data_IF_172580934125
#
_entry.id   IF_172580934125
#
_cell.length_a   1.000
_cell.length_b   1.000
_cell.length_c   1.000
_cell.angle_alpha   90.00
_cell.angle_beta   90.00
_cell.angle_gamma   90.00
#
_symmetry.space_group_name_H-M   'P 1'
#
loop_
_entity.id
_entity.type
_entity.pdbx_description
1 polymer ?
#
# COMPACT_ATOMS: atom_id res chain seq x y z
N UNK A 1 23.64 5.44 24.01
CA UNK A 1 23.42 4.43 22.70
C UNK A 1 22.74 5.68 21.88
N UNK A 2 22.96 5.92 20.81
CA UNK A 2 22.21 6.46 19.54
C UNK A 2 21.02 6.41 19.45
N UNK A 3 20.41 7.38 18.76
CA UNK A 3 18.75 6.89 18.28
C UNK A 3 19.22 6.17 16.86
N UNK A 4 17.88 5.41 16.22
CA UNK A 4 18.01 4.95 15.55
C UNK A 4 17.63 5.99 14.20
N UNK A 5 19.05 5.76 13.52
CA UNK A 5 18.90 6.92 12.24
C UNK A 5 18.25 6.72 10.95
N UNK A 6 17.26 6.40 10.92
CA UNK A 6 15.88 6.28 9.54
C UNK A 6 16.46 6.29 8.69
N UNK A 7 17.26 7.60 8.48
CA UNK A 7 17.97 8.09 7.33
C UNK A 7 18.56 7.12 6.22
N UNK A 8 19.72 6.60 7.53
CA UNK A 8 20.61 5.55 6.84
C UNK A 8 20.47 4.58 6.38
N UNK A 9 18.53 3.84 6.69
CA UNK A 9 17.95 2.96 5.83
C UNK A 9 16.91 3.41 5.05
N UNK A 10 17.39 4.33 4.60
CA UNK A 10 15.95 4.85 4.13
C UNK A 10 16.43 4.57 2.37
N UNK A 11 17.44 3.78 2.03
CA UNK A 11 17.51 3.48 0.46
C UNK A 11 17.18 1.85 0.45
N UNK A 12 16.94 1.24 1.40
CA UNK A 12 16.62 -0.55 1.20
C UNK A 12 15.14 -0.34 0.85
N UNK A 13 13.93 0.31 0.88
CA UNK A 13 12.77 0.00 0.72
C UNK A 13 12.74 0.62 -0.60
N UNK A 14 13.45 1.94 -1.40
CA UNK A 14 13.75 1.58 -2.92
C UNK A 14 14.24 1.35 -3.52
N UNK A 15 15.26 0.16 -3.16
CA UNK A 15 15.78 -1.01 -3.82
C UNK A 15 15.13 -1.87 -3.59
N UNK A 16 13.79 -2.16 -3.02
CA UNK A 16 12.84 -3.57 -2.78
C UNK A 16 12.13 -2.88 -3.56
N UNK A 17 11.29 -1.86 -3.93
CA UNK A 17 10.97 -0.30 -5.45
C UNK A 17 11.42 -1.25 -6.48
N UNK A 18 12.56 -1.21 -6.99
CA UNK A 18 13.05 -1.61 -8.24
C UNK A 18 13.11 -3.02 -8.10
N UNK A 19 13.48 -4.11 -7.06
CA UNK A 19 13.62 -6.02 -7.07
C UNK A 19 12.28 -6.07 -7.62
N UNK A 20 10.46 -5.29 -6.88
CA UNK A 20 9.30 -5.75 -7.01
C UNK A 20 8.98 -5.35 -8.57
N UNK A 21 9.70 -4.05 -8.93
CA UNK A 21 9.03 -3.80 -10.62
C UNK A 21 10.04 -4.53 -11.57
N UNK A 22 11.05 -5.30 -11.24
CA UNK A 22 11.72 -5.94 -12.15
C UNK A 22 10.71 -7.64 -12.07
N UNK A 23 10.50 -7.99 -11.34
CA UNK A 23 9.54 -8.73 -10.90
C UNK A 23 8.32 -8.78 -11.78
N UNK A 24 7.41 -7.80 -11.85
CA UNK A 24 6.25 -7.41 -11.99
C UNK A 24 6.88 -7.41 -13.84
N UNK A 25 8.06 -7.06 -14.11
CA UNK A 25 7.84 -6.82 -15.62
C UNK A 25 8.18 -7.97 -16.12
N UNK A 26 8.61 -9.11 -15.38
CA UNK A 26 9.11 -10.37 -15.73
C UNK A 26 7.47 -11.06 -15.47
N UNK A 27 7.15 -11.06 -14.56
CA UNK A 27 5.58 -11.44 -14.44
C UNK A 27 4.76 -11.08 -16.16
N UNK A 28 5.05 -9.51 -16.28
CA UNK A 28 4.00 -9.28 -17.69
C UNK A 28 4.98 -9.95 -18.77
N UNK A 29 6.08 -9.97 -19.08
CA UNK A 29 6.79 -10.56 -19.95
C UNK A 29 6.34 -11.97 -20.37
N UNK A 30 5.79 -12.62 -19.42
CA UNK A 30 5.66 -14.78 -19.49
C UNK A 30 4.10 -14.69 -20.33
N UNK A 31 3.44 -13.32 -20.30
CA UNK A 31 2.10 -13.41 -20.97
C UNK A 31 2.49 -12.86 -22.68
N UNK A 32 3.84 -12.55 -22.98
CA UNK A 32 4.20 -12.47 -24.07
C UNK A 32 4.99 -13.23 -24.63
N UNK A 33 6.23 -13.93 -23.70
CA UNK A 33 7.16 -14.59 -24.21
C UNK A 33 7.26 -16.02 -22.63
N UNK A 34 6.67 -17.13 -22.96
CA UNK A 34 6.70 -17.95 -21.72
C UNK A 34 7.97 -18.22 -21.62
N UNK A 35 8.14 -17.87 -20.49
CA UNK A 35 9.51 -18.84 -19.55
C UNK A 35 9.62 -19.86 -18.77
N UNK A 36 10.29 -21.04 -18.66
CA UNK A 36 10.27 -22.00 -17.88
C UNK A 36 10.06 -21.92 -16.72
N UNK A 37 9.46 -21.06 -15.82
CA UNK A 37 9.14 -20.65 -14.76
C UNK A 37 7.28 -20.76 -14.39
N UNK A 38 7.58 -21.17 -13.04
CA UNK A 38 6.10 -21.14 -12.38
C UNK A 38 5.75 -19.88 -11.69
N UNK A 39 4.51 -19.33 -12.87
CA UNK A 39 4.12 -18.06 -12.49
C UNK A 39 3.75 -17.81 -11.06
N UNK A 40 2.84 -18.50 -10.59
CA UNK A 40 2.67 -18.29 -9.29
C UNK A 40 3.23 -18.08 -8.04
N UNK A 41 4.62 -18.59 -8.30
CA UNK A 41 5.77 -18.37 -7.42
C UNK A 41 6.35 -16.94 -7.54
N UNK A 42 6.24 -16.48 -8.76
CA UNK A 42 6.49 -15.01 -9.11
C UNK A 42 5.94 -14.79 -8.96
N UNK A 43 4.53 -14.56 -8.49
CA UNK A 43 3.71 -13.53 -8.34
C UNK A 43 3.48 -13.64 -6.45
N UNK A 44 4.08 -14.45 -5.25
CA UNK A 44 4.71 -14.39 -3.96
C UNK A 44 5.61 -13.98 -4.05
N UNK A 45 6.84 -14.01 -5.06
CA UNK A 45 7.55 -13.16 -4.61
C UNK A 45 7.15 -11.38 -4.97
N UNK A 46 6.93 -11.07 -5.99
CA UNK A 46 6.38 -9.80 -6.49
C UNK A 46 5.21 -9.11 -5.11
N UNK A 47 4.30 -9.56 -4.71
CA UNK A 47 3.65 -9.41 -3.92
C UNK A 47 4.06 -9.13 -2.26
N UNK A 48 4.78 -10.54 -1.89
CA UNK A 48 5.69 -10.06 -0.59
C UNK A 48 7.02 -9.19 -0.73
N UNK A 49 7.59 -9.14 -1.55
CA UNK A 49 8.33 -7.76 -1.95
C UNK A 49 7.89 -6.61 -2.02
N UNK A 50 6.39 -6.34 -2.59
CA UNK A 50 5.69 -5.11 -2.59
C UNK A 50 5.13 -5.12 -1.45
N UNK A 51 4.54 -5.64 -0.50
CA UNK A 51 3.98 -5.27 0.59
C UNK A 51 5.30 -5.07 1.79
N UNK A 52 6.33 -5.94 2.05
CA UNK A 52 7.05 -6.48 2.78
C UNK A 52 8.39 -5.67 2.78
N UNK A 53 8.66 -5.77 1.53
CA UNK A 53 10.06 -5.16 0.94
C UNK A 53 9.89 -3.37 0.94
N UNK A 54 8.91 -2.77 0.45
CA UNK A 54 9.00 -1.71 -0.14
C UNK A 54 8.09 -1.14 1.26
N UNK A 55 6.49 -1.39 1.19
CA UNK A 55 5.55 -0.82 2.15
C UNK A 55 6.18 -0.59 3.68
N UNK A 56 5.93 -1.63 3.87
CA UNK A 56 6.19 -1.86 5.36
C UNK A 56 7.49 -1.57 6.10
N UNK A 57 8.34 -1.95 5.12
CA UNK A 57 10.00 -0.64 5.64
C UNK A 57 10.08 0.61 5.38
N UNK A 58 9.27 0.97 4.11
CA UNK A 58 9.46 2.43 4.19
C UNK A 58 8.65 3.34 5.36
N UNK A 59 7.36 2.62 5.68
CA UNK A 59 6.56 2.67 6.92
C UNK A 59 7.19 2.85 7.65
N UNK A 60 7.61 1.52 8.47
CA UNK A 60 8.43 1.20 9.42
C UNK A 60 9.32 2.25 10.05
N UNK A 61 10.07 2.77 9.25
CA UNK A 61 11.37 3.96 9.35
C UNK A 61 10.73 5.41 9.24
N UNK A 62 9.54 5.55 8.38
CA UNK A 62 8.87 7.12 8.16
C UNK A 62 8.26 7.11 9.77
N UNK A 63 7.59 6.13 10.35
CA UNK A 63 6.95 6.14 11.50
C UNK A 63 7.77 6.59 12.85
N UNK A 64 8.79 5.64 12.57
CA UNK A 64 10.06 5.96 13.81
C UNK A 64 10.37 7.54 13.51
N UNK A 65 10.56 7.83 12.36
CA UNK A 65 11.14 9.53 12.23
C UNK A 65 10.37 10.36 12.88
N UNK A 66 8.84 10.17 12.53
CA UNK A 66 7.67 10.98 13.08
C UNK A 66 7.27 10.60 14.22
N UNK A 67 7.21 9.86 15.11
CA UNK A 67 6.93 9.31 16.49
C UNK A 67 7.67 8.67 17.33
N UNK A 68 9.24 8.32 16.94
CA UNK A 68 9.72 8.32 18.14
C UNK A 68 10.03 9.19 18.85
N UNK A 69 9.95 9.65 20.25
CA UNK A 69 10.28 10.25 21.14
C UNK A 69 11.95 10.45 21.38
N UNK A 70 12.26 11.36 22.42
CA UNK A 70 13.43 11.08 22.59
C UNK A 70 14.26 9.98 23.74
N UNK A 71 13.39 8.91 23.22
CA UNK A 71 13.94 7.23 23.59
C UNK A 71 14.83 6.82 23.51
N UNK A 72 15.67 6.23 23.87
CA UNK A 72 16.97 5.45 22.85
C UNK A 72 16.78 3.89 22.89
N UNK A 73 15.87 3.55 21.62
CA UNK A 73 15.89 2.60 21.19
C UNK A 73 16.49 2.20 20.52
N UNK A 74 17.44 2.63 19.89
CA UNK A 74 18.00 2.73 18.58
C UNK A 74 18.70 1.34 18.00
N UNK A 75 19.33 0.32 19.12
CA UNK A 75 19.88 -0.98 18.93
C UNK A 75 18.43 -1.72 18.99
N UNK A 76 16.94 -1.59 19.65
CA UNK A 76 15.84 -2.30 19.54
C UNK A 76 16.10 -2.57 17.67
N UNK A 77 15.53 -1.25 17.23
CA UNK A 77 14.70 -0.83 16.32
C UNK A 77 16.02 -1.59 15.06
N UNK A 78 16.80 -1.35 15.07
CA UNK A 78 18.10 -1.61 14.45
C UNK A 78 18.19 -3.34 14.41
N UNK A 79 17.66 -4.09 14.86
CA UNK A 79 17.64 -5.58 15.38
C UNK A 79 16.24 -5.99 14.37
N UNK A 80 14.84 -5.12 14.62
CA UNK A 80 14.16 -5.32 13.84
C UNK A 80 14.28 -4.90 12.80
N UNK A 81 15.12 -3.79 12.39
CA UNK A 81 15.17 -4.12 10.87
C UNK A 81 15.64 -4.62 10.03
N UNK A 82 16.86 -5.47 10.65
CA UNK A 82 17.89 -6.47 10.63
C UNK A 82 17.00 -7.35 9.58
N UNK A 83 16.00 -7.75 10.92
CA UNK A 83 15.67 -9.14 10.86
C UNK A 83 14.28 -8.76 9.55
N UNK A 84 13.88 -8.05 9.38
CA UNK A 84 12.57 -7.67 8.43
C UNK A 84 13.34 -7.62 7.48
N UNK A 85 15.18 -7.57 6.84
CA UNK A 85 15.66 -7.72 5.65
C UNK A 85 15.98 -8.99 5.76
N UNK A 86 16.62 -9.68 6.80
CA UNK A 86 16.41 -11.72 6.60
C UNK A 86 14.82 -12.17 6.06
N UNK A 87 13.85 -11.61 6.54
CA UNK A 87 12.88 -12.28 5.95
C UNK A 87 12.56 -11.76 4.35
N UNK A 88 12.41 -10.72 4.08
CA UNK A 88 12.45 -9.84 2.92
C UNK A 88 13.15 -10.86 1.83
N UNK A 89 14.32 -10.67 2.29
CA UNK A 89 15.45 -11.41 1.00
C UNK A 89 15.33 -13.22 1.59
N UNK A 90 15.10 -13.58 2.19
CA UNK A 90 14.87 -15.13 2.15
C UNK A 90 13.36 -15.40 1.86
N UNK A 91 12.68 -14.52 1.54
CA UNK A 91 11.44 -15.02 0.96
C UNK A 91 11.52 -14.63 -0.37
N UNK A 92 11.93 -13.04 -0.82
CA UNK A 92 12.03 -13.20 -2.32
C UNK A 92 13.08 -13.71 -2.77
N UNK A 93 14.09 -14.69 -2.59
CA UNK A 93 14.89 -15.96 -3.01
C UNK A 93 14.02 -16.95 -2.79
N UNK A 94 13.09 -17.43 -1.95
CA UNK A 94 12.82 -18.64 -1.78
C UNK A 94 11.27 -19.41 -2.98
N UNK A 95 10.60 -17.78 -3.22
CA UNK A 95 9.53 -18.12 -3.63
C UNK A 95 9.53 -18.72 -5.00
N UNK A 96 10.80 -18.13 -5.86
CA UNK A 96 10.67 -18.48 -6.94
C UNK A 96 10.80 -20.30 -7.60
N UNK A 97 11.69 -20.71 -6.58
CA UNK A 97 11.94 -21.85 -6.10
C UNK A 97 11.00 -22.72 -6.02
N UNK A 98 9.99 -22.59 -4.94
CA UNK A 98 9.11 -23.59 -3.99
C UNK A 98 8.07 -22.93 -3.62
N UNK A 99 7.84 -21.58 -3.76
CA UNK A 99 6.29 -20.56 -4.14
C UNK A 99 5.86 -20.72 -2.43
N UNK A 100 4.75 -21.44 -2.11
CA UNK A 100 4.80 -21.30 -0.15
C UNK A 100 5.07 -23.15 0.38
N UNK A 101 6.57 -23.32 -0.38
CA UNK A 101 7.45 -24.24 0.55
C UNK A 101 8.13 -24.56 1.84
N UNK A 102 8.11 -24.79 2.41
CA UNK A 102 8.57 -24.74 3.93
C UNK A 102 9.68 -23.43 3.98
N UNK A 103 10.45 -23.46 3.39
CA UNK A 103 11.46 -22.00 3.66
C UNK A 103 10.81 -20.77 3.35
N UNK A 104 10.28 -20.51 2.70
CA UNK A 104 9.34 -19.49 2.61
C UNK A 104 8.02 -18.92 3.22
N UNK A 105 7.86 -20.18 4.05
CA UNK A 105 6.86 -20.28 5.41
C UNK A 105 7.89 -19.56 6.69
N UNK A 106 8.86 -20.08 6.72
CA UNK A 106 9.29 -20.17 7.82
C UNK A 106 9.45 -18.26 7.78
N UNK A 107 10.57 -17.81 6.59
CA UNK A 107 10.71 -16.29 6.64
C UNK A 107 9.70 -15.96 6.25
N UNK A 108 8.82 -15.93 6.13
CA UNK A 108 7.26 -15.17 6.23
C UNK A 108 6.78 -14.95 7.70
N UNK A 109 6.70 -16.40 8.15
CA UNK A 109 6.41 -16.33 9.60
C UNK A 109 7.43 -15.27 10.70
N UNK A 110 8.45 -15.80 9.93
CA UNK A 110 10.02 -14.71 10.83
C UNK A 110 9.26 -13.50 10.97
N UNK A 111 8.52 -12.90 9.69
CA UNK A 111 8.84 -11.59 8.99
C UNK A 111 7.75 -11.11 9.60
N UNK A 112 6.53 -11.73 9.91
CA UNK A 112 5.33 -11.85 11.02
C UNK A 112 5.39 -11.58 12.35
N UNK A 113 6.28 -12.53 13.07
CA UNK A 113 6.67 -12.26 14.06
C UNK A 113 7.22 -10.91 14.63
N UNK A 114 8.63 -10.72 13.58
CA UNK A 114 9.05 -9.41 14.31
C UNK A 114 7.96 -8.08 13.73
N UNK A 115 7.24 -7.91 12.99
CA UNK A 115 6.26 -7.02 12.73
C UNK A 115 5.19 -7.09 13.92
N UNK A 116 4.94 -7.98 13.96
CA UNK A 116 4.02 -8.18 15.55
C UNK A 116 4.49 -7.45 17.03
N UNK A 117 6.21 -7.88 17.12
CA UNK A 117 6.81 -7.15 17.91
C UNK A 117 6.88 -5.77 17.60
N UNK A 118 7.26 -5.34 16.26
CA UNK A 118 7.27 -3.89 16.08
C UNK A 118 6.09 -2.88 16.40
N UNK A 119 4.68 -3.93 16.02
CA UNK A 119 3.32 -2.93 16.46
C UNK A 119 3.23 -2.76 17.87
N UNK A 120 3.79 -3.97 19.03
CA UNK A 120 3.69 -3.40 20.12
C UNK A 120 5.04 -2.52 20.82
N UNK A 121 6.22 -2.62 20.06
CA UNK A 121 6.90 -1.48 20.58
C UNK A 121 6.71 0.01 20.62
N UNK A 122 5.95 0.22 19.21
CA UNK A 122 5.84 1.20 18.59
C UNK A 122 4.47 1.73 18.89
N UNK A 123 3.51 0.94 19.37
CA UNK A 123 2.04 1.26 20.18
C UNK A 123 2.60 1.93 21.39
N UNK A 124 3.86 1.54 22.43
CA UNK A 124 4.21 2.24 23.14
C UNK A 124 4.87 3.55 23.41
N UNK A 125 5.46 3.69 22.01
CA UNK A 125 6.01 4.93 21.45
C UNK A 125 4.97 5.93 21.49
N UNK A 126 3.73 5.86 21.57
CA UNK A 126 2.58 6.78 21.43
C UNK A 126 2.28 6.87 22.74
N UNK A 127 2.29 8.22 23.42
CA UNK A 127 2.39 8.38 24.98
C UNK A 127 1.16 9.14 24.81
N UNK A 128 0.54 10.03 23.92
CA UNK A 128 -0.04 11.08 23.53
C UNK A 128 -1.61 10.30 23.11
N UNK A 129 -2.61 10.44 23.42
CA UNK A 129 -3.76 10.22 22.27
C UNK A 129 -4.65 11.10 22.13
N UNK A 130 -4.70 12.36 22.65
CA UNK A 130 -5.14 13.69 21.88
C UNK A 130 -5.31 14.12 20.78
N UNK A 131 -3.66 13.99 19.73
CA UNK A 131 -3.21 14.17 18.79
C UNK A 131 -4.31 13.17 17.38
N UNK A 132 -4.84 13.72 16.41
CA UNK A 132 -5.41 13.19 14.99
C UNK A 132 -4.21 11.86 15.12
N UNK A 133 -3.06 12.57 14.76
CA UNK A 133 -1.97 12.07 13.99
C UNK A 133 -1.94 9.99 14.92
N UNK A 134 -1.54 10.52 16.33
CA UNK A 134 -1.66 9.52 17.27
C UNK A 134 -2.38 8.24 17.41
N UNK A 135 -3.97 8.66 16.94
CA UNK A 135 -5.16 7.96 17.22
C UNK A 135 -5.10 6.64 15.91
N UNK A 136 -4.97 7.81 14.70
CA UNK A 136 -4.54 6.93 13.33
C UNK A 136 -3.40 6.17 12.95
N UNK A 137 -1.93 5.97 13.91
CA UNK A 137 -1.12 5.13 13.59
C UNK A 137 -1.71 4.03 14.56
N UNK A 138 -2.01 4.51 16.29
CA UNK A 138 -3.04 3.10 16.64
C UNK A 138 -3.69 2.58 16.18
N UNK A 139 -4.31 2.51 15.34
CA UNK A 139 -5.80 2.39 14.50
C UNK A 139 -4.89 1.22 13.53
N UNK A 140 -3.98 2.20 12.65
CA UNK A 140 -3.04 1.48 11.58
C UNK A 140 -2.78 -0.01 12.49
N UNK A 141 -2.21 -0.02 13.27
CA UNK A 141 -1.37 -0.75 14.14
C UNK A 141 -2.03 -2.43 14.23
N UNK A 142 -3.31 -1.66 14.97
CA UNK A 142 -4.19 -2.71 15.26
C UNK A 142 -5.06 -3.83 14.08
N UNK A 143 -5.01 -2.57 13.09
CA UNK A 143 -5.80 -2.96 11.72
C UNK A 143 -4.68 -3.97 10.93
N UNK A 144 -3.02 -3.98 11.42
CA UNK A 144 -2.37 -4.50 10.82
C UNK A 144 -2.13 -5.97 11.66
N UNK A 145 -2.61 -5.94 13.13
CA UNK A 145 -2.52 -6.76 14.02
C UNK A 145 -4.03 -7.74 13.87
N UNK A 146 -4.71 -7.38 13.00
CA UNK A 146 -6.07 -8.09 12.62
C UNK A 146 -6.10 -8.92 11.70
N UNK A 147 -5.15 -8.02 10.59
CA UNK A 147 -4.96 -8.80 9.05
C UNK A 147 -4.39 -9.59 9.21
N UNK A 148 -3.44 -10.16 9.99
CA UNK A 148 -2.72 -11.44 10.16
C UNK A 148 -3.50 -12.48 10.41
N UNK A 149 -4.67 -12.39 10.85
CA UNK A 149 -5.86 -13.37 11.45
C UNK A 149 -6.01 -13.95 9.85
N UNK A 150 -5.85 -13.71 8.55
CA UNK A 150 -6.33 -13.80 7.52
C UNK A 150 -5.06 -15.19 7.01
N UNK A 151 -3.75 -14.78 7.15
CA UNK A 151 -3.14 -16.23 6.63
C UNK A 151 -3.21 -16.81 7.64
N UNK A 152 -3.10 -16.38 8.53
CA UNK A 152 -3.10 -17.60 9.91
C UNK A 152 -4.12 -18.84 9.74
N UNK A 153 -5.30 -18.12 9.14
CA UNK A 153 -6.06 -19.20 9.02
C UNK A 153 -6.08 -19.82 7.69
N UNK A 154 -5.43 -19.79 6.54
CA UNK A 154 -4.97 -20.22 5.53
C UNK A 154 -4.84 -21.98 5.64
N UNK A 155 -3.27 -22.15 6.84
CA UNK A 155 -3.12 -23.25 7.17
C UNK A 155 -4.17 -24.29 7.85
N UNK A 156 -5.09 -23.76 8.68
CA UNK A 156 -6.16 -24.88 9.40
C UNK A 156 -7.39 -24.68 8.05
N UNK A 157 -7.64 -24.11 7.51
CA UNK A 157 -8.60 -23.87 6.01
C UNK A 157 -8.12 -25.08 4.93
N UNK A 158 -6.76 -25.33 4.48
CA UNK A 158 -6.10 -26.27 4.09
C UNK A 158 -6.07 -27.19 4.49
N UNK A 159 -5.96 -27.70 5.75
CA UNK A 159 -5.74 -28.87 6.43
C UNK A 159 -7.51 -29.58 6.54
N UNK A 160 -8.22 -28.70 6.71
CA UNK A 160 -9.85 -28.79 6.59
C UNK A 160 -10.51 -29.85 5.09
N UNK A 161 -9.43 -29.54 4.13
CA UNK A 161 -10.13 -29.77 2.71
C UNK A 161 -10.66 -28.09 2.25
N UNK A 162 -10.54 -27.58 2.56
CA UNK A 162 -11.47 -25.98 2.57
C UNK A 162 -10.60 -25.04 1.09
N UNK A 163 -9.85 -25.08 0.74
CA UNK A 163 -9.04 -24.96 -0.17
C UNK A 163 -10.00 -23.88 -1.44
N UNK A 164 -10.75 -24.72 -2.04
CA UNK A 164 -11.53 -24.29 -2.66
C UNK A 164 -13.21 -23.32 -1.99
N UNK A 165 -13.01 -23.24 -0.79
CA UNK A 165 -14.30 -22.98 -0.47
C UNK A 165 -13.85 -21.70 -0.78
N UNK A 166 -15.26 -20.69 -0.21
CA UNK A 166 -15.44 -19.25 0.24
C UNK A 166 -14.63 -18.98 1.28
N UNK A 167 -14.72 -19.79 1.95
CA UNK A 167 -13.86 -19.15 3.50
C UNK A 167 -12.38 -19.09 2.83
N UNK A 168 -11.86 -19.92 2.07
CA UNK A 168 -10.23 -19.56 2.14
C UNK A 168 -9.96 -18.28 1.40
N UNK A 169 -10.86 -17.77 0.05
CA UNK A 169 -10.77 -16.43 -0.56
C UNK A 169 -10.97 -15.81 0.74
N UNK A 170 -12.16 -15.57 1.05
CA UNK A 170 -12.37 -14.57 2.43
C UNK A 170 -11.61 -14.11 3.53
N UNK A 171 -10.68 -15.15 3.58
CA UNK A 171 -9.31 -15.08 4.67
C UNK A 171 -8.43 -14.29 3.69
N UNK A 172 -8.04 -14.38 2.85
CA UNK A 172 -7.03 -13.44 1.56
C UNK A 172 -7.73 -12.47 2.05
N UNK A 173 -9.25 -12.17 1.61
CA UNK A 173 -9.80 -10.99 0.93
C UNK A 173 -9.48 -10.53 2.30
N UNK A 174 -9.87 -10.72 3.64
CA UNK A 174 -10.08 -10.02 4.90
C UNK A 174 -8.29 -9.59 5.35
N UNK A 175 -7.56 -10.73 4.97
CA UNK A 175 -5.89 -10.28 4.93
C UNK A 175 -5.66 -8.37 4.18
N UNK A 176 -6.29 -8.62 2.52
CA UNK A 176 -6.00 -8.06 1.70
C UNK A 176 -6.57 -6.43 2.18
N UNK A 177 -7.88 -6.43 2.89
CA UNK A 177 -8.45 -5.06 3.20
C UNK A 177 -8.24 -5.05 4.53
N UNK A 178 -7.72 -5.37 5.52
CA UNK A 178 -7.25 -4.70 6.83
C UNK A 178 -5.87 -4.11 6.28
N UNK A 179 -5.14 -4.87 5.37
CA UNK A 179 -3.81 -4.60 4.86
C UNK A 179 -3.44 -3.22 4.55
N UNK A 180 -4.43 -3.28 3.44
CA UNK A 180 -4.19 -2.17 3.07
C UNK A 180 -4.98 -0.34 3.19
N UNK A 181 -6.20 -0.59 3.16
CA UNK A 181 -6.91 0.10 4.23
C UNK A 181 -6.71 0.45 5.19
N UNK A 182 -6.21 -0.66 6.70
CA UNK A 182 -6.43 -0.66 7.59
C UNK A 182 -4.67 -0.26 8.29
N UNK A 183 -4.28 -0.83 7.71
CA UNK A 183 -2.33 -0.67 8.16
C UNK A 183 -1.83 0.24 6.58
N UNK A 184 -1.61 0.37 5.78
CA UNK A 184 -1.29 1.18 4.88
C UNK A 184 -1.61 2.14 4.52
N UNK A 185 -3.01 2.93 4.39
CA UNK A 185 -3.48 4.14 4.19
C UNK A 185 -3.90 4.65 5.24
N UNK A 186 -3.86 3.94 6.53
CA UNK A 186 -4.24 4.98 7.64
C UNK A 186 -2.84 5.41 8.27
N UNK A 187 -1.84 4.43 8.38
CA UNK A 187 -0.76 4.84 8.77
C UNK A 187 0.02 6.01 8.12
N UNK A 188 -0.45 6.21 6.49
CA UNK A 188 -0.09 6.91 5.63
C UNK A 188 -0.39 8.37 5.58
N UNK A 189 -1.58 8.11 6.13
CA UNK A 189 -2.60 9.22 6.86
C UNK A 189 -2.01 9.72 8.40
N UNK A 190 -1.49 9.31 9.26
CA UNK A 190 -1.17 9.48 10.34
C UNK A 190 0.24 9.91 10.34
N UNK A 191 0.88 9.41 9.72
CA UNK A 191 2.49 10.23 9.17
C UNK A 191 1.93 11.79 8.41
N UNK A 192 1.10 11.87 7.54
CA UNK A 192 0.64 13.62 7.09
C UNK A 192 0.05 14.13 8.38
N UNK A 193 -1.17 13.65 8.81
CA UNK A 193 -1.24 14.63 10.33
C UNK A 193 -0.22 14.98 11.10
N UNK A 194 0.64 14.09 11.30
CA UNK A 194 1.74 14.42 11.89
C UNK A 194 2.62 15.47 11.42
N UNK A 195 2.81 15.74 10.34
CA UNK A 195 3.13 16.56 9.40
C UNK A 195 2.56 17.78 9.82
N UNK A 196 1.59 18.00 9.41
CA UNK A 196 0.15 18.76 9.39
C UNK A 196 0.60 19.64 11.51
N UNK A 197 -0.04 18.75 12.20
CA UNK A 197 0.47 19.36 13.49
C UNK A 197 1.72 19.77 13.69
N UNK A 198 2.80 19.31 13.45
CA UNK A 198 3.95 19.82 13.59
C UNK A 198 4.67 21.24 13.26
N UNK A 199 3.11 21.27 11.63
CA UNK A 199 3.23 22.91 11.34
C UNK A 199 2.41 24.00 11.78
N UNK A 200 2.16 23.40 12.95
CA UNK A 200 1.37 24.45 13.70
C UNK A 200 0.11 24.55 13.71
N UNK A 201 -0.61 23.40 12.51
CA UNK A 201 -1.75 23.53 11.84
C UNK A 201 -2.86 22.71 12.54
N UNK A 202 -3.70 23.26 13.03
CA UNK A 202 -4.85 22.41 14.18
C UNK A 202 -6.21 22.39 13.50
N UNK A 203 -6.77 21.07 13.24
CA UNK A 203 -8.24 20.85 12.75
C UNK A 203 -9.01 21.40 14.05
N UNK A 204 -10.12 21.60 13.91
CA UNK A 204 -11.58 21.57 14.63
C UNK A 204 -11.77 20.36 14.88
N UNK A 205 -12.22 20.25 16.30
CA UNK A 205 -12.57 19.43 16.96
C UNK A 205 -13.57 18.12 16.09
N UNK A 206 -15.05 19.10 15.11
CA UNK A 206 -15.58 18.34 14.87
C UNK A 206 -15.25 18.33 13.21
N UNK A 207 -14.69 18.55 13.08
CA UNK A 207 -12.84 18.33 11.67
C UNK A 207 -12.54 17.01 12.02
N UNK A 208 -11.49 17.00 13.27
CA UNK A 208 -11.15 15.44 13.65
C UNK A 208 -12.25 14.63 13.76
N UNK A 209 -13.40 15.06 14.20
CA UNK A 209 -14.38 13.69 15.10
C UNK A 209 -14.77 13.20 13.32
N UNK A 210 -15.08 13.84 12.26
CA UNK A 210 -15.45 13.53 11.02
C UNK A 210 -14.32 12.38 10.42
N UNK A 211 -13.27 13.19 10.54
CA UNK A 211 -12.08 12.38 9.79
C UNK A 211 -12.25 11.17 10.81
N UNK A 212 -11.74 10.94 12.19
CA UNK A 212 -12.23 9.44 12.60
C UNK A 212 -12.90 8.35 12.33
N UNK A 213 -14.14 9.16 11.98
CA UNK A 213 -16.02 8.63 11.56
C UNK A 213 -15.78 7.95 10.50
N UNK A 214 -14.99 8.66 9.22
CA UNK A 214 -15.60 8.59 7.69
C UNK A 214 -14.17 7.71 7.23
N UNK A 215 -13.22 7.95 7.96
CA UNK A 215 -11.93 7.35 7.46
C UNK A 215 -11.29 6.13 8.17
N UNK A 216 -11.44 6.03 9.17
CA UNK A 216 -10.67 5.29 10.25
C UNK A 216 -11.86 4.02 10.34
N UNK A 217 -12.71 4.52 11.47
CA UNK A 217 -13.81 3.73 11.49
C UNK A 217 -14.43 2.98 10.82
N UNK A 218 -14.48 3.57 9.42
CA UNK A 218 -14.81 2.63 8.01
C UNK A 218 -14.49 1.47 7.76
N UNK A 219 -13.08 1.40 8.13
CA UNK A 219 -12.02 0.50 7.40
C UNK A 219 -12.98 -1.08 8.04
N UNK A 220 -13.77 -1.19 9.75
CA UNK A 220 -13.89 -2.69 9.69
C UNK A 220 -14.95 -2.66 8.86
N UNK A 221 -16.55 -1.85 8.92
CA UNK A 221 -17.48 -2.53 8.44
C UNK A 221 -17.24 -2.03 6.55
N UNK A 222 -16.11 -1.55 5.87
CA UNK A 222 -15.61 -1.82 4.88
C UNK A 222 -15.11 -2.76 4.11
N UNK A 223 -15.26 -3.88 5.01
CA UNK A 223 -15.30 -5.38 4.41
C UNK A 223 -15.85 -6.34 3.97
N UNK A 224 -16.97 -5.48 4.26
CA UNK A 224 -18.74 -6.32 3.29
C UNK A 224 -18.36 -6.05 2.43
N UNK A 225 -17.49 -5.20 1.14
CA UNK A 225 -17.73 -5.25 0.30
C UNK A 225 -16.57 -5.80 -0.49
N UNK A 226 -15.92 -6.65 -0.07
CA UNK A 226 -15.13 -7.73 -0.22
C UNK A 226 -15.69 -8.93 -0.31
N UNK A 227 -17.33 -9.10 0.33
CA UNK A 227 -17.67 -10.02 0.67
C UNK A 227 -19.19 -9.83 -0.14
N UNK A 228 -19.33 -8.92 -0.98
CA UNK A 228 -20.73 -8.65 -1.58
C UNK A 228 -21.08 -9.91 -2.85
N UNK A 229 -19.95 -10.77 -3.27
CA UNK A 229 -20.46 -12.25 -3.91
C UNK A 229 -21.08 -13.12 -3.14
N UNK A 230 -20.79 -12.83 -2.01
CA UNK A 230 -21.55 -14.64 -1.37
C UNK A 230 -22.90 -14.15 -0.71
N UNK A 231 -23.97 -15.15 -0.76
CA UNK A 231 -25.05 -15.21 -0.34
C UNK A 231 -25.55 -14.77 1.32
N UNK A 232 -25.15 -13.75 1.62
CA UNK A 232 -25.47 -13.21 3.06
C UNK A 232 -26.84 -12.18 2.76
N UNK A 233 -27.27 -12.45 1.98
CA UNK A 233 -28.32 -11.18 1.87
C UNK A 233 -28.60 -9.74 1.82
N UNK A 234 -29.23 -9.30 1.57
CA UNK A 234 -29.35 -7.49 1.24
C UNK A 234 -28.81 -6.56 1.86
N UNK A 235 -28.99 -6.97 3.49
CA UNK A 235 -28.46 -5.82 4.18
C UNK A 235 -26.60 -5.67 3.91
N UNK A 236 -26.12 -6.54 3.51
CA UNK A 236 -24.66 -6.35 2.61
C UNK A 236 -24.45 -5.03 2.09
N UNK A 237 -25.13 -4.91 0.86
CA UNK A 237 -25.62 -3.57 0.06
C UNK A 237 -25.59 -2.40 0.66
N UNK A 238 -26.55 -2.91 1.45
CA UNK A 238 -27.31 -1.55 2.73
C UNK A 238 -25.92 -1.13 3.35
N UNK A 239 -25.21 -1.80 4.48
CA UNK A 239 -23.92 -1.33 4.91
C UNK A 239 -22.42 -0.93 4.03
N UNK A 240 -22.32 -1.91 2.46
CA UNK A 240 -21.63 -1.53 1.57
C UNK A 240 -22.01 0.33 1.27
N UNK A 241 -22.91 0.89 0.87
CA UNK A 241 -23.27 1.59 0.58
C UNK A 241 -23.15 2.48 1.32
N UNK A 242 -23.56 2.51 2.76
CA UNK A 242 -23.38 3.32 3.95
C UNK A 242 -22.22 3.80 4.31
N UNK A 243 -21.51 2.44 4.08
CA UNK A 243 -19.61 2.29 4.22
C UNK A 243 -19.14 3.32 3.21
N UNK A 244 -19.24 3.30 2.02
CA UNK A 244 -18.68 4.22 0.90
C UNK A 244 -18.84 5.61 1.20
N UNK A 245 -20.19 5.52 1.05
CA UNK A 245 -20.55 7.08 1.13
C UNK A 245 -19.98 8.01 2.36
N UNK A 246 -19.49 7.35 3.32
CA UNK A 246 -18.99 7.64 4.59
C UNK A 246 -17.55 8.00 4.07
N UNK A 247 -16.73 7.35 3.59
CA UNK A 247 -15.64 7.22 2.91
C UNK A 247 -15.35 8.25 2.01
N UNK A 248 -16.50 8.50 1.38
CA UNK A 248 -16.29 9.69 -0.02
C UNK A 248 -16.45 11.04 0.63
N UNK A 249 -17.07 11.20 1.85
CA UNK A 249 -17.75 12.32 2.67
C UNK A 249 -15.91 12.53 3.76
N UNK A 250 -15.35 11.44 4.13
CA UNK A 250 -14.16 11.70 4.79
C UNK A 250 -13.09 12.05 3.84
N UNK A 251 -12.88 11.38 2.52
CA UNK A 251 -11.80 11.39 1.77
C UNK A 251 -11.70 13.08 1.21
N UNK A 252 -13.21 13.43 0.44
CA UNK A 252 -13.81 14.72 0.22
C UNK A 252 -13.52 15.72 1.59
N UNK A 253 -13.65 16.02 2.70
CA UNK A 253 -13.22 16.52 3.85
C UNK A 253 -11.50 16.80 3.83
N UNK A 254 -10.46 15.72 4.06
CA UNK A 254 -9.35 15.63 3.48
C UNK A 254 -8.26 16.48 2.18
N UNK A 255 -9.32 16.12 1.49
CA UNK A 255 -9.13 16.98 0.05
C UNK A 255 -9.01 18.09 0.31
N UNK A 256 -10.30 18.63 0.58
CA UNK A 256 -10.31 20.28 1.20
C UNK A 256 -9.26 20.59 2.36
N UNK A 257 -8.86 19.82 3.30
CA UNK A 257 -8.05 20.66 3.87
C UNK A 257 -6.33 20.73 3.38
N UNK A 258 -6.15 19.34 2.85
CA UNK A 258 -4.83 19.82 2.36
C UNK A 258 -4.51 19.95 1.14
N UNK A 259 -5.52 20.44 0.47
CA UNK A 259 -5.65 21.79 -0.91
C UNK A 259 -5.88 23.19 -0.13
N UNK A 260 -6.59 23.38 1.23
CA UNK A 260 -6.47 24.63 1.46
C UNK A 260 -5.00 24.99 2.11
N UNK A 261 -3.86 24.19 2.68
CA UNK A 261 -2.51 24.05 3.71
C UNK A 261 -1.77 24.59 2.28
N UNK A 262 -1.73 23.71 1.64
CA UNK A 262 -0.66 22.90 0.05
C UNK A 262 -0.95 24.53 -0.71
N UNK A 263 -1.91 25.44 -0.82
CA UNK A 263 -1.86 26.54 -1.52
C UNK A 263 -1.19 27.56 -1.00
N UNK A 264 -0.59 27.85 0.05
CA UNK A 264 -0.08 29.04 0.32
C UNK A 264 1.39 29.16 0.22
N UNK A 265 2.08 28.04 -0.69
CA UNK A 265 3.58 27.90 -0.95
C UNK A 265 3.43 27.91 -2.57
N UNK A 266 3.94 29.03 -3.36
CA UNK A 266 3.60 29.47 -4.22
C UNK A 266 4.37 28.90 -5.85
N UNK A 267 5.73 28.01 -5.20
CA UNK A 267 5.99 27.00 -6.36
C UNK A 267 5.88 25.66 -5.78
N UNK A 268 5.31 24.51 -6.66
CA UNK A 268 5.23 23.29 -5.55
C UNK A 268 6.43 22.67 -5.74
N UNK A 269 6.10 22.32 -4.43
CA UNK A 269 7.50 21.41 -4.69
C UNK A 269 7.13 19.52 -5.13
N UNK A 270 8.52 19.05 -5.06
CA UNK A 270 7.43 17.59 -5.95
C UNK A 270 6.64 16.58 -5.39
N UNK A 271 7.08 16.91 -3.58
CA UNK A 271 5.99 16.14 -2.41
C UNK A 271 5.33 16.43 -2.54
N UNK A 272 4.54 17.49 -2.48
CA UNK A 272 2.93 18.07 -2.87
C UNK A 272 2.68 17.49 -3.77
N UNK A 273 3.07 17.12 -4.72
CA UNK A 273 2.53 17.08 -5.82
C UNK A 273 2.52 15.23 -5.28
N UNK A 274 3.47 14.55 -5.34
CA UNK A 274 3.62 13.46 -5.04
C UNK A 274 1.87 13.22 -3.87
N UNK A 275 1.97 13.89 -2.73
CA UNK A 275 1.21 14.15 -1.66
C UNK A 275 -0.41 13.98 -2.33
N UNK A 276 -0.66 14.94 -3.06
CA UNK A 276 -1.79 15.63 -3.77
C UNK A 276 -2.22 14.74 -4.90
N UNK A 277 -1.44 14.32 -5.51
CA UNK A 277 -2.00 12.89 -6.72
C UNK A 277 -2.12 11.68 -5.73
N UNK A 278 -1.46 11.60 -4.46
CA UNK A 278 -1.55 10.06 -4.18
C UNK A 278 -3.18 10.05 -3.68
N UNK A 279 -3.48 11.65 -2.58
CA UNK A 279 -4.81 11.71 -2.21
C UNK A 279 -5.51 11.91 -3.42
N UNK A 280 -5.82 12.21 -4.50
CA UNK A 280 -6.70 12.18 -6.11
C UNK A 280 -6.59 10.83 -5.69
N UNK A 281 -5.96 9.81 -6.12
CA UNK A 281 -5.90 8.67 -6.30
C UNK A 281 -6.87 7.70 -5.21
N UNK A 282 -6.83 8.25 -3.75
CA UNK A 282 -7.26 7.35 -2.89
C UNK A 282 -8.58 7.68 -3.03
N UNK A 283 -9.22 9.40 -3.45
CA UNK A 283 -10.80 9.74 -3.72
C UNK A 283 -11.35 9.05 -4.73
N UNK A 284 -10.30 8.43 -5.67
CA UNK A 284 -10.88 7.84 -6.99
C UNK A 284 -10.94 6.00 -6.59
N UNK A 285 -10.27 6.26 -5.28
CA UNK A 285 -10.71 4.56 -4.88
C UNK A 285 -11.68 4.60 -4.59
N UNK A 286 -12.26 5.55 -3.56
CA UNK A 286 -13.10 5.20 -3.12
C UNK A 286 -14.64 5.61 -3.75
N UNK A 287 -14.84 6.34 -4.46
CA UNK A 287 -15.87 6.22 -5.64
C UNK A 287 -15.26 5.03 -6.19
N UNK A 288 -14.80 4.23 -7.12
CA UNK A 288 -14.74 3.24 -7.70
C UNK A 288 -15.48 1.97 -6.70
N UNK A 289 -15.02 2.15 -5.10
CA UNK A 289 -15.51 1.19 -4.52
C UNK A 289 -16.67 0.97 -4.33
N UNK A 290 -17.43 2.45 -3.85
CA UNK A 290 -19.02 2.70 -3.84
C UNK A 290 -19.83 2.55 -4.99
N UNK A 291 -19.37 2.68 -6.64
CA UNK A 291 -19.69 2.61 -7.88
C UNK A 291 -19.87 0.61 -7.29
N UNK A 292 -18.34 -0.20 -6.92
CA UNK A 292 -18.25 -1.57 -6.94
C UNK A 292 -19.70 -2.33 -5.96
N UNK A 293 -20.11 -1.56 -5.16
CA UNK A 293 -21.11 -1.81 -4.17
C UNK A 293 -22.11 -1.57 -4.31
N UNK A 294 -22.84 -1.14 -5.72
CA UNK A 294 -23.50 -1.58 -6.76
C UNK A 294 -24.29 -2.73 -7.10
N UNK A 295 -25.38 -3.17 -6.95
CA UNK A 295 -25.69 -4.96 -7.33
C UNK A 295 -25.65 -5.03 -8.77
N UNK A 296 -24.54 -6.34 -9.27
CA UNK A 296 -24.29 -6.21 -10.27
C UNK A 296 -23.17 -5.90 -10.90
N UNK A 297 -22.85 -4.71 -10.26
CA UNK A 297 -21.04 -4.76 -11.05
C UNK A 297 -20.15 -5.33 -10.19
N UNK A 298 -20.61 -6.02 -8.96
CA UNK A 298 -19.75 -6.56 -8.20
C UNK A 298 -19.07 -7.83 -8.64
N UNK A 299 -20.06 -8.42 -9.52
CA UNK A 299 -20.14 -9.97 -10.29
C UNK A 299 -19.67 -9.49 -11.30
N UNK A 300 -19.24 -8.08 -12.64
CA UNK A 300 -18.79 -8.13 -13.36
C UNK A 300 -17.31 -7.81 -12.73
N UNK A 301 -17.07 -6.80 -12.30
CA UNK A 301 -15.61 -7.07 -11.39
C UNK A 301 -14.94 -7.94 -10.72
N UNK A 302 -15.21 -9.03 -10.49
CA UNK A 302 -15.51 -10.45 -10.08
C UNK A 302 -14.56 -11.29 -11.29
N UNK A 303 -15.70 -11.10 -12.55
CA UNK A 303 -15.69 -11.86 -13.59
C UNK A 303 -13.77 -11.10 -14.10
N UNK A 304 -13.86 -10.44 -13.91
CA UNK A 304 -12.09 -9.22 -14.81
C UNK A 304 -11.15 -9.28 -13.80
N UNK A 305 -10.33 -10.64 -14.33
CA UNK A 305 -9.03 -10.02 -13.43
C UNK A 305 -8.08 -8.94 -13.19
N UNK A 306 -8.26 -8.12 -14.52
CA UNK A 306 -7.80 -6.78 -14.95
C UNK A 306 -8.24 -5.63 -14.10
N UNK A 307 -9.81 -5.83 -13.96
CA UNK A 307 -10.09 -4.18 -12.93
C UNK A 307 -9.63 -5.26 -11.40
N UNK A 308 -9.05 -6.64 -11.50
CA UNK A 308 -9.19 -7.00 -9.79
C UNK A 308 -7.89 -6.27 -9.62
N UNK A 309 -6.78 -6.24 -10.81
CA UNK A 309 -5.30 -6.27 -11.08
C UNK A 309 -5.14 -4.48 -10.57
N UNK A 310 -5.96 -4.00 -11.01
CA UNK A 310 -6.19 -2.88 -11.62
C UNK A 310 -6.31 -1.47 -10.28
N UNK A 311 -7.47 -2.54 -9.48
CA UNK A 311 -7.94 -1.80 -8.32
C UNK A 311 -6.62 -1.84 -6.78
N UNK A 312 -5.65 -3.38 -7.00
CA UNK A 312 -4.71 -3.55 -6.00
C UNK A 312 -3.62 -1.82 -6.32
N UNK A 313 -3.33 -2.25 -7.79
CA UNK A 313 -2.25 -1.14 -8.07
C UNK A 313 -2.54 0.09 -8.26
N UNK A 314 -3.64 0.49 -8.27
CA UNK A 314 -4.23 2.04 -7.59
C UNK A 314 -3.79 2.00 -6.50
N UNK A 315 -4.40 1.16 -5.36
CA UNK A 315 -3.71 1.34 -4.01
C UNK A 315 -2.15 1.13 -3.63
N UNK A 316 -1.71 0.54 -4.18
CA UNK A 316 -0.28 0.39 -3.61
C UNK A 316 0.43 1.26 -4.69
N UNK A 317 0.79 1.37 -6.11
CA UNK A 317 1.64 2.42 -6.33
C UNK A 317 0.99 3.73 -6.54
N UNK A 318 -0.26 3.65 -7.06
CA UNK A 318 -1.08 4.74 -7.21
C UNK A 318 -0.95 5.66 -5.60
N UNK A 319 -1.95 4.96 -4.85
CA UNK A 319 -2.25 5.59 -3.40
C UNK A 319 -0.67 5.99 -2.49
N UNK A 320 -0.39 4.49 -1.74
CA UNK A 320 0.36 4.21 -0.97
C UNK A 320 1.99 4.91 -1.06
N UNK A 321 2.57 4.62 -2.49
CA UNK A 321 3.57 4.86 -3.26
C UNK A 321 4.19 6.03 -3.40
N UNK A 322 3.14 7.05 -4.12
CA UNK A 322 2.93 8.28 -4.12
C UNK A 322 2.80 9.19 -2.58
N UNK A 323 2.07 8.86 -1.87
CA UNK A 323 2.62 9.68 -0.22
C UNK A 323 3.56 9.21 0.14
N UNK A 324 4.17 8.00 0.15
CA UNK A 324 5.30 7.16 0.52
C UNK A 324 6.58 8.08 -0.20
N UNK A 325 6.95 8.72 -1.64
CA UNK A 325 7.26 9.59 -2.14
C UNK A 325 7.25 10.71 -1.65
N UNK A 326 6.02 11.26 -1.55
CA UNK A 326 6.17 12.56 -0.95
C UNK A 326 6.90 12.84 0.34
N UNK A 327 6.92 11.84 1.30
CA UNK A 327 7.29 11.44 2.90
C UNK A 327 9.09 11.28 2.49
N UNK A 328 9.06 10.98 1.80
CA UNK A 328 10.53 10.39 1.37
C UNK A 328 11.35 12.22 0.54
N UNK A 329 10.68 12.94 0.55
CA UNK A 329 11.17 14.65 -0.25
C UNK A 329 11.28 15.29 1.15
N UNK A 330 10.02 14.88 1.51
CA UNK A 330 9.72 16.29 3.09
C UNK A 330 10.71 15.57 3.85
N UNK A 331 10.77 14.39 4.17
CA UNK A 331 12.54 13.67 5.32
C UNK A 331 13.53 14.28 4.97
N UNK A 332 13.58 14.91 3.94
CA UNK A 332 15.11 14.80 3.12
C UNK A 332 15.84 13.66 3.20
N UNK A 333 14.96 12.58 2.62
CA UNK A 333 15.77 11.14 2.37
C UNK A 333 16.29 11.11 0.70
N UNK A 334 15.47 11.90 0.10
CA UNK A 334 15.52 11.37 -1.51
C UNK A 334 15.88 13.26 -1.88
N UNK A 335 17.03 13.23 -2.65
CA UNK A 335 17.15 14.84 -3.39
C UNK A 335 16.81 14.77 -3.98
N UNK A 336 16.11 16.21 -4.42
CA UNK A 336 15.96 17.05 -5.89
C UNK A 336 16.45 17.12 -6.75
N UNK A 337 16.93 16.13 -7.44
CA UNK A 337 17.79 17.01 -8.92
C UNK A 337 16.69 16.53 -10.08
N UNK A 338 17.58 16.72 -10.66
CA UNK A 338 16.77 16.62 -11.97
C UNK A 338 16.65 15.11 -12.63
N UNK A 339 17.42 14.05 -12.02
CA UNK A 339 17.51 12.30 -11.65
C UNK A 339 15.81 12.04 -11.04
N UNK A 340 15.92 12.49 -10.14
CA UNK A 340 14.40 11.80 -9.04
C UNK A 340 13.50 12.80 -9.55
N UNK A 341 13.19 13.72 -10.43
CA UNK A 341 12.21 14.03 -10.96
C UNK A 341 12.10 13.65 -12.08
N UNK A 342 12.30 13.46 -12.56
CA UNK A 342 12.27 12.30 -14.17
C UNK A 342 12.49 11.10 -13.13
N UNK A 343 12.63 10.62 -12.54
CA UNK A 343 12.42 9.35 -12.10
C UNK A 343 11.05 9.02 -11.52
N UNK A 344 10.60 9.93 -10.98
CA UNK A 344 8.97 10.11 -10.76
C UNK A 344 8.65 9.99 -11.54
N UNK A 345 8.53 11.09 -12.50
CA UNK A 345 7.41 11.26 -13.75
C UNK A 345 7.44 10.03 -14.72
N UNK A 346 8.48 9.37 -14.94
CA UNK A 346 8.71 8.00 -15.76
C UNK A 346 8.01 7.15 -14.87
N UNK A 347 8.33 7.51 -13.70
CA UNK A 347 7.63 6.16 -12.50
C UNK A 347 5.84 6.15 -13.02
N UNK A 348 5.20 7.55 -12.44
CA UNK A 348 3.88 7.68 -12.94
C UNK A 348 3.27 8.04 -14.10
N UNK A 349 4.41 7.76 -15.33
CA UNK A 349 3.71 7.18 -16.82
C UNK A 349 3.69 5.97 -16.77
N UNK A 350 4.12 5.17 -16.57
CA UNK A 350 4.26 3.62 -15.75
C UNK A 350 3.33 3.36 -15.48
N UNK A 351 3.41 3.55 -14.46
CA UNK A 351 1.42 3.61 -13.58
C UNK A 351 0.62 4.04 -14.32
N UNK A 352 0.50 5.08 -14.97
CA UNK A 352 -1.01 5.36 -15.45
C UNK A 352 -0.92 4.67 -16.83
N UNK A 353 -0.54 4.51 -17.76
CA UNK A 353 -0.44 3.27 -18.75
C UNK A 353 -1.04 2.16 -18.37
N UNK A 354 -0.17 1.42 -17.12
CA UNK A 354 -0.70 0.00 -16.45
C UNK A 354 -2.15 0.07 -16.16
N UNK A 355 -2.26 1.17 -15.00
CA UNK A 355 -4.07 1.28 -15.12
C UNK A 355 -5.06 1.07 -16.15
N UNK A 356 -4.34 2.30 -17.21
CA UNK A 356 -5.50 2.48 -18.30
C UNK A 356 -5.83 1.23 -18.94
N UNK A 357 -4.23 -0.05 -19.73
CA UNK A 357 -4.82 -1.12 -20.24
C UNK A 357 -5.86 -1.66 -18.94
N UNK A 358 -5.33 -1.93 -18.06
CA UNK A 358 -5.57 -3.14 -17.60
C UNK A 358 -7.37 -2.67 -16.95
N UNK A 359 -7.75 -0.99 -17.06
CA UNK A 359 -8.93 -1.12 -17.46
C UNK A 359 -10.02 -0.86 -18.20
N UNK A 360 -9.24 -0.59 -19.74
CA UNK A 360 -9.51 -0.14 -20.79
C UNK A 360 -10.23 -1.60 -21.44
N UNK A 361 -9.67 -2.73 -21.11
CA UNK A 361 -10.14 -3.66 -21.73
C UNK A 361 -11.19 -4.47 -21.80
N UNK A 362 -11.43 -4.32 -20.33
CA UNK A 362 -12.71 -4.93 -19.73
C UNK A 362 -13.94 -4.32 -19.94
N UNK A 363 -13.78 -2.60 -19.62
CA UNK A 363 -14.36 -1.37 -20.36
C UNK A 363 -14.93 -1.64 -21.40
N UNK A 364 -14.18 -1.30 -22.45
CA UNK A 364 -14.70 -1.24 -24.02
C UNK A 364 -16.04 -2.56 -23.68
N UNK A 365 -15.27 -3.97 -23.51
CA UNK A 365 -16.36 -4.91 -23.52
C UNK A 365 -17.20 -4.91 -22.28
N UNK A 366 -17.66 -4.08 -21.76
CA UNK A 366 -18.86 -4.18 -20.97
C UNK A 366 -19.97 -3.06 -21.97
N UNK A 367 -19.20 -2.14 -22.45
CA UNK A 367 -20.26 -1.68 -23.43
C UNK A 367 -20.56 -1.60 -24.82
N UNK A 368 -20.28 -3.29 -25.03
CA UNK A 368 -20.32 -3.87 -26.28
C UNK A 368 -19.60 -3.27 -27.69
N UNK A 369 -18.51 -2.92 -27.29
CA UNK A 369 -17.34 -2.32 -28.11
C UNK A 369 -16.23 -2.94 -28.21
N UNK A 370 -16.01 -3.58 -29.73
CA UNK A 370 -14.51 -4.50 -29.81
C UNK A 370 -13.52 -3.42 -29.82
N UNK A 371 -12.60 -3.52 -28.64
CA UNK A 371 -11.31 -2.45 -28.18
C UNK A 371 -9.85 -2.98 -28.74
N UNK A 372 -9.47 -3.63 -29.99
CA UNK A 372 -8.42 -4.42 -29.79
C UNK A 372 -6.49 -3.27 -29.97
N UNK A 373 -5.94 -4.11 -29.22
CA UNK A 373 -4.63 -3.10 -28.72
C UNK A 373 -3.61 -3.97 -28.64
N UNK A 374 -2.41 -3.95 -28.54
CA UNK A 374 -1.21 -5.43 -27.86
C UNK A 374 -1.37 -4.69 -26.71
N UNK A 375 -2.06 -5.60 -25.89
CA UNK A 375 -2.52 -5.51 -24.81
C UNK A 375 -1.29 -6.06 -24.10
N UNK A 376 -0.55 -7.34 -23.94
CA UNK A 376 0.42 -8.12 -22.94
C UNK A 376 1.70 -7.12 -23.68
N UNK A 377 1.42 -6.97 -25.01
CA UNK A 377 3.07 -5.55 -24.64
C UNK A 377 3.06 -3.81 -24.03
N UNK A 378 1.53 -3.58 -24.39
CA UNK A 378 1.80 -2.48 -23.40
C UNK A 378 1.84 -2.83 -22.16
N UNK A 379 1.23 -3.85 -21.44
CA UNK A 379 1.84 -3.72 -20.01
C UNK A 379 3.07 -4.03 -19.52
N UNK A 380 3.79 -4.91 -20.64
CA UNK A 380 5.33 -5.43 -20.74
C UNK A 380 5.46 -4.06 -20.59
N UNK A 381 5.95 -2.56 -21.68
CA UNK A 381 6.42 -1.35 -21.83
C UNK A 381 6.21 -1.03 -20.56
N UNK A 382 4.85 -0.70 -20.26
CA UNK A 382 4.55 0.23 -18.59
C UNK A 382 5.14 -0.36 -17.67
N UNK A 383 5.41 -1.55 -17.32
CA UNK A 383 6.15 -2.13 -16.33
C UNK A 383 8.11 -2.16 -16.61
N UNK A 384 8.21 -2.11 -17.48
CA UNK A 384 9.54 -1.24 -17.99
C UNK A 384 9.62 -0.17 -17.80
N UNK A 385 9.02 0.96 -17.68
CA UNK A 385 8.56 2.20 -17.26
C UNK A 385 8.90 2.26 -16.09
N UNK A 386 7.73 1.36 -15.53
CA UNK A 386 8.19 1.69 -13.97
C UNK A 386 9.62 1.59 -13.26
N UNK A 387 10.16 0.36 -13.47
CA UNK A 387 11.29 0.12 -13.23
C UNK A 387 12.27 0.77 -13.34
N UNK A 388 12.06 1.78 -14.75
CA UNK A 388 13.51 2.90 -15.06
C UNK A 388 13.24 3.85 -14.19
N UNK A 389 11.45 4.24 -13.93
CA UNK A 389 11.54 5.22 -12.60
C UNK A 389 12.02 4.82 -11.40
N UNK A 390 11.41 3.55 -11.30
CA UNK A 390 12.15 3.48 -9.60
C UNK A 390 13.42 3.38 -9.50
N UNK A 391 14.45 2.78 -10.91
CA UNK A 391 15.88 2.98 -10.48
C UNK A 391 16.16 4.50 -10.57
N UNK A 392 15.90 5.14 -11.25
CA UNK A 392 15.94 6.43 -11.04
C UNK A 392 15.61 7.01 -9.56
N UNK A 393 14.57 6.81 -9.05
CA UNK A 393 14.52 7.29 -7.44
C UNK A 393 15.60 6.85 -6.42
N UNK A 394 16.02 5.63 -7.27
CA UNK A 394 16.96 4.65 -6.00
C UNK A 394 18.24 5.66 -5.99
N UNK A 395 18.75 6.01 -6.98
CA UNK A 395 19.96 6.16 -7.09
C UNK A 395 20.22 7.94 -6.33
N UNK A 396 18.94 8.54 -5.64
CA UNK A 396 18.88 9.87 -5.70
C UNK A 396 18.80 9.84 -4.25
N UNK A 397 18.50 8.62 -3.50
CA UNK A 397 18.48 8.44 -1.84
C UNK A 397 20.05 9.09 -1.10
N UNK A 398 19.98 9.54 -0.15
CA UNK A 398 21.19 10.07 0.79
C UNK A 398 21.68 8.77 1.01
N UNK A 399 22.99 8.81 0.95
CA UNK A 399 23.87 7.53 1.46
C UNK A 399 24.24 7.92 2.47
N UNK A 400 25.09 6.20 3.20
CA UNK A 400 25.56 6.26 4.32
C UNK A 400 26.95 7.68 4.49
N UNK A 401 27.48 7.49 3.43
CA UNK A 401 29.16 8.26 3.17
C UNK A 401 28.69 9.97 2.51
N UNK A 402 27.45 10.19 3.04
CA UNK A 402 27.57 11.67 2.42
C UNK A 402 27.02 12.21 3.41
N UNK A 403 27.15 11.85 5.17
CA UNK A 403 27.22 12.61 5.96
C UNK A 403 28.77 12.47 6.65
#
# INVERSE_FOLDING_TARGET
MSRFDTAKFARFPLLYLVALSALGLLLRWQMVSPLPITYRYFVHAHSHTAFMGWVYNALFLLILQHFEGKENNGKLFRGYFITLQIGVVGMLISFPFQGYGPVAIAFSTLHMAVTIAIAVSVFKLIKDDSTLAATFLRWALIYQLISGIGPLMLGPLSAMGLKDSPFYSLAIYFFMHFQFNGWFVLACLAILFRQLERSGWSLADTERKWLKYTLLYTVGPAYVMSALWTDMGQWKYVLAMATGVLQIVGVLLLLRFVWKHMKQNLLLSWARQCLQFGIALLTVKYFLQLAGSIPGIDSWVMANNGIIIALIHLIFIGVVSFMLLSFYILGGWMRLTAISKTGILVFFSGFSITEIALVALPSFSLLGLSFQFPYFETLVVAAAILLIGSVLMALEVKRLQDQ
#
